data_IF_560546078034
#
_entry.id   IF_560546078034
#
_cell.length_a   1.000
_cell.length_b   1.000
_cell.length_c   1.000
_cell.angle_alpha   90.00
_cell.angle_beta   90.00
_cell.angle_gamma   90.00
#
_symmetry.space_group_name_H-M   'P 1'
#
loop_
_entity.id
_entity.type
_entity.pdbx_description
1 polymer ?
#
# COMPACT_ATOMS: atom_id res chain seq x y z
N UNK A 1 6.30 -17.83 -11.08
CA UNK A 1 6.20 -17.49 -9.22
C UNK A 1 4.64 -17.03 -9.32
N UNK A 2 3.95 -17.59 -8.66
CA UNK A 2 2.78 -17.22 -7.71
C UNK A 2 2.94 -16.82 -6.80
N UNK A 3 2.74 -15.04 -6.50
CA UNK A 3 3.01 -14.62 -5.35
C UNK A 3 1.63 -15.34 -4.66
N UNK A 4 1.29 -16.51 -4.33
CA UNK A 4 0.22 -16.96 -3.30
C UNK A 4 0.59 -16.24 -2.02
N UNK A 5 -0.09 -14.60 -2.12
CA UNK A 5 -0.28 -14.30 -0.52
C UNK A 5 -1.48 -14.75 -0.16
N UNK A 6 -1.09 -15.29 1.18
CA UNK A 6 -1.97 -15.86 1.80
C UNK A 6 -3.23 -14.96 1.97
N UNK A 7 -4.39 -15.13 2.48
CA UNK A 7 -5.76 -14.26 2.35
C UNK A 7 -5.59 -13.57 3.63
N UNK A 8 -4.47 -13.24 4.22
CA UNK A 8 -4.38 -12.41 5.32
C UNK A 8 -3.66 -11.21 5.04
N UNK A 9 -2.95 -11.33 3.99
CA UNK A 9 -1.94 -10.48 3.10
C UNK A 9 -2.76 -10.02 1.66
N UNK A 10 -3.32 -10.57 1.30
CA UNK A 10 -4.12 -9.73 0.28
C UNK A 10 -4.91 -8.58 0.42
N UNK A 11 -5.32 -8.03 1.66
CA UNK A 11 -5.58 -6.81 1.82
C UNK A 11 -4.43 -5.90 1.72
N UNK A 12 -3.41 -6.37 2.30
CA UNK A 12 -2.56 -5.23 2.64
C UNK A 12 -1.54 -5.14 0.82
N UNK A 13 -1.31 -6.70 0.06
CA UNK A 13 -1.00 -6.42 -1.73
C UNK A 13 -1.75 -5.63 -1.95
N UNK A 14 -3.39 -6.06 -1.85
CA UNK A 14 -4.36 -4.77 -2.61
C UNK A 14 -3.73 -3.30 -2.38
N UNK A 15 -3.67 -3.14 -0.59
CA UNK A 15 -3.11 -1.46 -0.62
C UNK A 15 -1.67 -1.41 -1.08
N UNK A 16 -0.72 -1.44 -1.18
CA UNK A 16 0.30 -1.57 -1.50
C UNK A 16 0.73 -1.37 -3.17
N UNK A 17 0.20 -1.92 -4.02
CA UNK A 17 -0.50 -1.59 -5.28
C UNK A 17 -1.52 -0.37 -5.88
N UNK A 18 -2.22 0.00 -4.70
CA UNK A 18 -2.43 1.20 -4.87
C UNK A 18 -1.85 2.50 -4.85
N UNK A 19 -1.54 2.60 -3.72
CA UNK A 19 0.24 3.07 -3.15
C UNK A 19 1.54 3.33 -4.48
N UNK A 20 1.75 2.24 -4.75
CA UNK A 20 2.49 2.36 -6.38
C UNK A 20 2.07 3.08 -7.19
N UNK A 21 0.45 2.47 -7.66
CA UNK A 21 0.11 2.85 -8.84
C UNK A 21 0.19 4.74 -8.68
N UNK A 22 -0.49 4.85 -7.52
CA UNK A 22 -0.93 7.03 -7.26
C UNK A 22 0.42 7.60 -7.13
N UNK A 23 1.87 6.86 -6.38
CA UNK A 23 2.64 7.26 -6.77
C UNK A 23 3.61 7.09 -8.09
N UNK A 24 3.26 6.16 -9.36
CA UNK A 24 3.42 6.67 -10.58
C UNK A 24 3.09 8.02 -11.23
N UNK A 25 2.18 8.08 -10.72
CA UNK A 25 0.78 9.04 -11.56
C UNK A 25 1.70 10.14 -10.78
N UNK A 26 1.79 10.59 -9.46
CA UNK A 26 1.92 11.59 -8.78
C UNK A 26 3.80 12.10 -9.71
N UNK A 27 4.83 11.06 -9.67
CA UNK A 27 5.95 11.50 -9.74
C UNK A 27 5.87 11.75 -11.26
N UNK A 28 5.07 11.33 -12.08
CA UNK A 28 4.97 12.04 -12.93
C UNK A 28 4.39 13.58 -13.33
N UNK A 29 3.49 14.19 -12.21
CA UNK A 29 3.10 15.54 -12.03
C UNK A 29 3.67 16.41 -11.32
N UNK A 30 5.59 15.79 -10.58
CA UNK A 30 6.10 16.74 -10.15
C UNK A 30 5.23 16.81 -8.38
N UNK A 31 4.33 15.98 -8.37
CA UNK A 31 3.56 16.54 -7.09
C UNK A 31 4.56 15.51 -6.21
N UNK A 32 5.05 16.45 -5.00
CA UNK A 32 5.64 15.74 -3.77
C UNK A 32 4.81 14.84 -2.93
N UNK A 33 4.22 13.63 -2.89
CA UNK A 33 3.58 12.64 -1.84
C UNK A 33 2.29 13.38 -1.67
N UNK A 34 1.35 13.05 -1.91
CA UNK A 34 -0.20 13.99 -1.77
C UNK A 34 -0.44 13.25 -0.34
N UNK A 35 -1.32 14.17 0.35
CA UNK A 35 -1.83 13.52 1.95
C UNK A 35 -2.44 12.08 1.64
N UNK A 36 -2.99 12.11 0.51
CA UNK A 36 -3.17 10.56 0.39
C UNK A 36 -2.73 9.30 0.36
N UNK A 37 -1.62 9.80 -0.37
CA UNK A 37 -0.55 8.82 -0.16
C UNK A 37 0.07 7.96 1.05
N UNK A 38 0.06 10.11 1.62
CA UNK A 38 0.68 9.62 3.42
C UNK A 38 -0.58 8.48 3.65
N UNK A 39 -1.80 8.60 3.80
CA UNK A 39 -2.89 8.36 4.46
C UNK A 39 -3.00 6.49 4.37
N UNK A 40 -2.82 6.17 2.95
CA UNK A 40 -2.88 4.80 2.45
C UNK A 40 -1.54 3.85 2.78
N UNK A 41 -0.45 4.75 3.18
CA UNK A 41 0.68 4.09 3.44
C UNK A 41 0.27 4.21 5.22
N UNK A 42 0.31 4.76 5.43
CA UNK A 42 0.11 5.09 7.26
C UNK A 42 -1.49 3.46 7.45
N UNK A 43 -2.39 3.10 6.83
CA UNK A 43 -2.97 2.49 6.66
C UNK A 43 -2.52 0.76 6.10
N UNK A 44 -1.97 1.08 5.29
CA UNK A 44 -1.40 -0.09 4.84
C UNK A 44 0.00 -0.91 5.70
N UNK A 45 0.57 0.05 6.56
CA UNK A 45 1.55 -0.32 7.80
C UNK A 45 0.28 -0.64 8.90
N UNK A 46 -0.15 0.00 9.67
CA UNK A 46 -1.49 -0.39 10.49
C UNK A 46 -1.60 -1.82 10.29
N UNK A 47 -2.41 -2.24 8.94
CA UNK A 47 -3.33 -3.20 8.78
C UNK A 47 -2.05 -4.58 8.83
N UNK A 48 -0.96 -4.05 8.62
CA UNK A 48 0.55 -5.25 8.53
C UNK A 48 0.74 -5.36 9.97
N UNK A 49 0.54 -4.57 10.83
CA UNK A 49 1.00 -4.58 12.19
C UNK A 49 -0.18 -5.18 12.77
N UNK A 50 -1.29 -5.84 12.42
CA UNK A 50 -2.25 -5.89 13.27
C UNK A 50 -2.92 -7.20 12.72
N UNK A 51 -2.09 -7.47 11.55
CA UNK A 51 -2.40 -8.84 10.78
C UNK A 51 -0.96 -9.64 11.90
N UNK A 52 0.22 -9.46 11.54
CA UNK A 52 1.41 -10.02 12.59
C UNK A 52 1.59 -9.72 13.53
N UNK A 53 1.07 -8.69 14.60
CA UNK A 53 0.87 -8.86 15.60
C UNK A 53 -0.17 -9.86 17.06
N UNK A 54 -0.67 -10.96 16.35
CA UNK A 54 -1.31 -12.06 16.60
C UNK A 54 -0.94 -13.06 16.43
#
# INVERSE_FOLDING_TARGET
MNIDYLDFEQPIAELEQKIEELKRISSGQGVSMTKELIQLKEKSKSLTESIFSN
#
